data_IF_665355261628
#
_entry.id   IF_665355261628
#
_cell.length_a   1.000
_cell.length_b   1.000
_cell.length_c   1.000
_cell.angle_alpha   90.00
_cell.angle_beta   90.00
_cell.angle_gamma   90.00
#
_symmetry.space_group_name_H-M   'P 1'
#
loop_
_entity.id
_entity.type
_entity.pdbx_description
1 polymer ?
#
# COMPACT_ATOMS: atom_id res chain seq x y z
N UNK A 1 13.82 10.39 -2.08
CA UNK A 1 13.84 11.04 -2.95
C UNK A 1 12.57 12.04 -3.38
N UNK A 2 12.51 13.58 -4.03
CA UNK A 2 11.09 13.84 -3.35
C UNK A 2 10.55 13.80 -4.72
N UNK A 3 11.08 12.90 -5.85
CA UNK A 3 10.64 13.20 -7.45
C UNK A 3 10.99 11.31 -7.76
N UNK A 4 9.57 10.96 -8.19
CA UNK A 4 9.88 9.87 -8.80
C UNK A 4 8.40 9.29 -9.56
N UNK A 5 9.25 8.71 -11.05
CA UNK A 5 8.42 8.01 -11.97
C UNK A 5 8.19 6.75 -12.04
N UNK A 6 7.37 6.44 -12.84
CA UNK A 6 7.55 4.84 -13.51
C UNK A 6 6.74 4.63 -14.63
N UNK A 7 6.82 3.59 -15.15
CA UNK A 7 6.59 3.55 -16.48
C UNK A 7 6.22 1.74 -16.61
N UNK A 8 5.19 0.99 -16.93
CA UNK A 8 4.91 0.03 -16.65
C UNK A 8 3.54 -0.46 -18.09
N UNK A 9 4.38 -1.66 -18.90
CA UNK A 9 4.04 -1.72 -20.01
C UNK A 9 2.05 -2.53 -20.08
N UNK A 10 1.42 -2.16 -20.50
CA UNK A 10 -0.64 -3.02 -20.78
C UNK A 10 -0.35 -3.45 -21.80
N UNK A 11 -1.58 -4.01 -21.97
CA UNK A 11 -2.33 -4.55 -23.34
C UNK A 11 -2.18 -3.66 -23.99
N UNK A 12 -2.32 -4.58 -25.54
CA UNK A 12 -2.61 -3.82 -27.08
C UNK A 12 -1.20 -2.66 -26.90
N UNK A 13 -0.03 -2.84 -26.83
CA UNK A 13 1.39 -1.99 -26.52
C UNK A 13 1.00 -1.02 -26.35
N UNK A 14 0.18 -0.66 -24.82
CA UNK A 14 0.39 0.62 -24.10
C UNK A 14 1.34 0.65 -23.08
N UNK A 15 1.38 1.54 -22.97
CA UNK A 15 2.09 1.66 -21.44
C UNK A 15 1.46 2.77 -20.50
N UNK A 16 1.26 2.35 -19.28
CA UNK A 16 0.99 3.44 -18.12
C UNK A 16 1.71 4.13 -17.53
N UNK A 17 2.06 4.92 -17.28
CA UNK A 17 2.84 6.11 -16.72
C UNK A 17 2.53 7.19 -15.88
N UNK A 18 3.44 6.93 -14.46
CA UNK A 18 3.02 7.81 -13.61
C UNK A 18 4.51 8.56 -12.97
N UNK A 19 3.80 9.60 -12.12
CA UNK A 19 4.76 10.34 -11.88
C UNK A 19 4.67 10.75 -10.52
N UNK A 20 5.31 10.78 -9.56
CA UNK A 20 5.08 10.42 -7.73
C UNK A 20 5.78 11.86 -7.11
N UNK A 21 5.57 12.62 -6.07
CA UNK A 21 6.25 13.71 -5.69
C UNK A 21 6.15 13.60 -3.97
N UNK A 22 7.10 14.23 -3.05
CA UNK A 22 7.13 13.92 -1.67
C UNK A 22 7.11 15.51 -1.37
N UNK A 23 7.58 16.14 -0.10
CA UNK A 23 7.62 17.12 0.22
C UNK A 23 6.84 18.74 -0.33
N UNK A 24 5.81 18.59 -0.90
CA UNK A 24 5.52 19.51 -2.08
C UNK A 24 5.82 19.41 -3.30
N UNK A 25 6.69 18.79 -3.72
CA UNK A 25 7.05 18.78 -4.90
C UNK A 25 5.95 18.00 -5.96
N UNK A 26 4.66 18.28 -5.63
CA UNK A 26 3.52 17.44 -6.56
C UNK A 26 3.34 17.51 -8.04
N UNK A 27 3.30 16.04 -8.59
CA UNK A 27 3.37 15.96 -10.25
C UNK A 27 2.46 17.08 -11.15
N UNK A 28 2.75 17.61 -11.70
CA UNK A 28 1.73 18.05 -12.95
C UNK A 28 0.82 17.73 -13.34
N UNK A 29 -0.34 18.55 -14.13
CA UNK A 29 -1.42 17.39 -14.11
C UNK A 29 -2.34 18.00 -15.71
N UNK A 30 -0.84 18.63 -16.06
CA UNK A 30 -0.95 19.34 -17.57
C UNK A 30 0.22 18.44 -18.44
N UNK A 31 0.61 18.44 -19.81
CA UNK A 31 1.25 18.20 -20.84
C UNK A 31 2.46 18.42 -20.53
N UNK A 32 2.75 19.45 -20.57
CA UNK A 32 3.78 20.31 -20.75
C UNK A 32 4.88 20.39 -19.39
N UNK A 33 3.70 20.62 -18.24
CA UNK A 33 4.48 20.03 -16.81
C UNK A 33 5.01 18.73 -16.60
N UNK A 34 3.82 17.74 -17.26
CA UNK A 34 4.23 16.40 -16.61
C UNK A 34 5.38 15.85 -17.86
N UNK A 35 5.64 16.35 -19.01
CA UNK A 35 7.04 16.02 -19.57
C UNK A 35 8.20 17.60 -18.60
N UNK A 36 8.03 18.16 -18.46
CA UNK A 36 8.97 18.84 -17.74
C UNK A 36 9.49 18.08 -16.33
N UNK A 37 8.28 17.44 -15.95
CA UNK A 37 8.44 16.69 -14.40
C UNK A 37 9.64 15.25 -14.74
N UNK A 38 9.02 14.91 -15.62
CA UNK A 38 9.97 13.90 -16.40
C UNK A 38 11.53 13.94 -16.52
N UNK A 39 11.63 15.18 -17.61
CA UNK A 39 13.42 15.82 -17.37
C UNK A 39 13.94 16.01 -15.87
N UNK A 40 13.32 16.29 -15.32
CA UNK A 40 13.59 16.50 -13.82
C UNK A 40 14.01 15.50 -12.85
N UNK A 41 13.40 14.21 -13.07
CA UNK A 41 14.04 12.73 -12.45
C UNK A 41 15.23 12.41 -12.63
N UNK A 42 15.81 11.61 -11.67
CA UNK A 42 17.56 11.40 -12.15
C UNK A 42 17.90 10.67 -13.41
N UNK A 43 17.31 9.87 -13.90
CA UNK A 43 17.85 9.23 -15.03
C UNK A 43 16.57 9.36 -16.36
N UNK A 44 16.94 9.84 -17.31
CA UNK A 44 16.26 9.96 -18.52
C UNK A 44 15.50 9.52 -19.40
N UNK A 45 15.35 8.11 -18.97
CA UNK A 45 14.83 6.46 -19.85
C UNK A 45 13.56 7.32 -20.00
N UNK A 46 13.05 8.12 -19.20
CA UNK A 46 11.25 8.32 -18.63
C UNK A 46 10.73 9.20 -19.07
N UNK A 47 11.78 10.28 -19.94
CA UNK A 47 11.28 11.30 -20.56
C UNK A 47 11.96 10.92 -21.75
N UNK A 48 12.91 9.85 -22.23
CA UNK A 48 13.30 9.52 -24.01
C UNK A 48 11.68 8.43 -24.44
N UNK A 49 11.65 7.91 -23.79
CA UNK A 49 10.10 6.79 -23.80
C UNK A 49 9.37 7.76 -23.88
N UNK A 50 8.72 8.37 -23.17
CA UNK A 50 7.76 9.38 -23.51
C UNK A 50 7.66 10.66 -25.02
N UNK A 51 9.40 11.12 -25.11
CA UNK A 51 9.12 11.54 -26.56
C UNK A 51 8.93 10.46 -27.62
N UNK A 52 9.06 9.29 -27.74
CA UNK A 52 8.59 8.29 -28.87
C UNK A 52 7.22 7.80 -28.65
N UNK A 53 6.54 8.20 -27.41
CA UNK A 53 5.28 7.55 -27.23
C UNK A 53 4.08 8.84 -27.55
N UNK A 54 2.85 8.37 -27.54
CA UNK A 54 1.40 9.31 -27.96
C UNK A 54 0.92 9.12 -26.54
N UNK A 55 0.42 10.12 -25.89
CA UNK A 55 -0.35 10.34 -25.04
C UNK A 55 -2.15 9.68 -25.67
N UNK A 56 -2.41 8.14 -24.87
CA UNK A 56 -3.46 7.68 -25.23
C UNK A 56 -4.77 8.16 -24.69
N UNK A 57 -4.48 9.23 -23.33
CA UNK A 57 -5.44 9.82 -22.18
C UNK A 57 -5.30 11.07 -21.69
N UNK A 58 -6.09 11.34 -20.83
CA UNK A 58 -5.85 12.72 -20.50
C UNK A 58 -5.10 12.37 -19.17
N UNK A 59 -3.69 13.35 -17.98
CA UNK A 59 -3.23 13.38 -17.40
C UNK A 59 -4.27 13.52 -16.07
N UNK A 60 -4.27 12.86 -15.21
CA UNK A 60 -4.64 12.81 -14.00
C UNK A 60 -3.90 13.01 -12.56
N UNK A 61 -4.59 14.13 -11.71
CA UNK A 61 -3.71 13.99 -10.37
C UNK A 61 -4.86 13.57 -9.34
N UNK A 62 -3.83 12.40 -8.70
CA UNK A 62 -4.33 12.13 -7.36
C UNK A 62 -3.56 12.47 -6.05
N UNK A 63 -4.33 13.07 -5.30
CA UNK A 63 -3.44 13.80 -3.70
C UNK A 63 -3.90 12.81 -2.27
N UNK A 64 -4.73 12.57 -2.33
CA UNK A 64 -5.01 11.43 -0.79
C UNK A 64 -4.28 10.62 -0.69
N UNK A 65 -2.92 10.69 -0.15
CA UNK A 65 -1.79 10.06 0.18
C UNK A 65 -1.73 9.61 1.47
N UNK A 66 -2.99 9.56 2.36
CA UNK A 66 -3.35 9.20 3.67
C UNK A 66 -3.56 8.00 3.79
N UNK A 67 -2.88 7.00 4.56
CA UNK A 67 -3.25 5.75 5.67
C UNK A 67 -4.08 5.96 6.48
N UNK A 68 -5.37 5.28 6.26
CA UNK A 68 -6.26 5.39 7.26
C UNK A 68 -6.80 3.82 7.48
N UNK A 69 -6.90 3.73 9.14
CA UNK A 69 -7.32 2.32 9.73
C UNK A 69 -8.72 2.84 10.05
N UNK A 70 -9.74 2.22 9.91
CA UNK A 70 -11.08 2.11 10.58
C UNK A 70 -11.06 0.75 11.72
N UNK A 71 -10.63 0.90 13.34
CA UNK A 71 -10.86 -0.28 14.27
C UNK A 71 -12.18 -0.93 14.23
N UNK A 72 -13.00 -1.43 13.64
CA UNK A 72 -14.03 -1.53 13.53
C UNK A 72 -14.25 -2.84 14.27
N UNK A 73 -13.41 -3.51 14.59
CA UNK A 73 -12.99 -4.76 15.42
C UNK A 73 -13.22 -4.38 16.95
N UNK A 74 -12.84 -3.16 17.16
CA UNK A 74 -12.65 -2.52 18.68
C UNK A 74 -14.05 -2.03 18.94
N UNK A 75 -15.59 -2.00 17.87
CA UNK A 75 -17.14 -1.46 18.69
C UNK A 75 -17.47 -2.32 19.32
N UNK A 76 -17.86 -1.81 20.45
CA UNK A 76 -18.76 -2.85 21.83
C UNK A 76 -19.78 -3.26 20.83
N UNK A 77 -20.73 -3.00 20.57
CA UNK A 77 -21.85 -3.23 19.22
C UNK A 77 -21.39 -3.14 17.79
N UNK A 78 -21.59 -4.06 17.29
CA UNK A 78 -21.38 -4.44 15.91
C UNK A 78 -22.83 -4.64 15.59
N UNK A 79 -23.48 -4.10 14.21
CA UNK A 79 -25.17 -4.32 13.33
C UNK A 79 -24.56 -5.67 12.96
N UNK A 80 -25.23 -6.98 13.29
CA UNK A 80 -25.49 -8.04 12.67
C UNK A 80 -25.40 -7.92 10.93
N UNK A 81 -25.09 -9.00 10.43
CA UNK A 81 -25.55 -8.90 8.38
C UNK A 81 -24.81 -7.60 7.63
N UNK A 82 -23.75 -7.25 8.56
CA UNK A 82 -23.40 -5.87 7.76
C UNK A 82 -21.74 -6.34 7.79
N UNK A 83 -21.41 -5.79 6.76
CA UNK A 83 -19.89 -6.29 7.07
C UNK A 83 -19.04 -4.87 5.48
N UNK A 84 -18.32 -4.60 6.08
CA UNK A 84 -17.96 -3.26 5.72
C UNK A 84 -15.91 -4.07 5.26
N UNK A 85 -15.68 -3.89 3.72
CA UNK A 85 -14.41 -4.45 3.23
C UNK A 85 -13.73 -3.33 2.50
N UNK A 86 -12.42 -3.58 1.91
CA UNK A 86 -11.30 -2.43 0.99
C UNK A 86 -10.94 -1.27 1.74
N UNK A 87 -10.90 -0.50 0.98
CA UNK A 87 -10.44 1.32 1.23
C UNK A 87 -11.63 1.74 2.57
N UNK A 88 -12.77 1.31 2.73
CA UNK A 88 -13.89 1.67 3.85
C UNK A 88 -13.34 1.28 5.09
N UNK A 89 -12.50 -0.33 5.10
CA UNK A 89 -12.20 -0.82 6.16
C UNK A 89 -10.26 -0.30 6.49
N UNK A 90 -9.88 -0.36 5.79
CA UNK A 90 -8.40 0.42 5.19
C UNK A 90 -7.91 0.99 4.07
N UNK A 91 -7.62 2.26 4.07
CA UNK A 91 -7.61 3.18 2.84
C UNK A 91 -5.64 3.01 3.34
N UNK A 92 -5.34 2.86 1.85
CA UNK A 92 -3.82 2.87 1.61
C UNK A 92 -3.01 4.42 1.05
N UNK A 93 -1.91 4.45 1.70
CA UNK A 93 -1.12 5.69 0.42
C UNK A 93 -0.68 4.88 -0.85
N UNK A 94 -1.32 5.05 -2.05
CA UNK A 94 -1.09 4.68 -3.07
C UNK A 94 -0.03 4.18 -3.94
N UNK A 95 1.09 4.97 -3.15
CA UNK A 95 2.56 5.23 -3.55
C UNK A 95 2.74 3.70 -3.16
N UNK A 96 2.54 2.96 -2.23
CA UNK A 96 3.02 1.54 -2.26
C UNK A 96 2.29 0.13 -3.03
N UNK A 97 1.12 0.69 -3.74
CA UNK A 97 0.62 -0.32 -4.67
C UNK A 97 -0.19 -1.25 -3.86
N UNK A 98 -0.29 -1.19 -2.82
CA UNK A 98 -0.74 -2.52 -1.55
C UNK A 98 -2.51 -2.70 -1.93
N UNK A 99 -3.15 -1.78 -2.20
CA UNK A 99 -4.62 -1.31 -1.77
C UNK A 99 -5.70 -2.73 -2.85
N UNK A 100 -5.12 -2.72 -4.22
CA UNK A 100 -5.73 -3.65 -4.36
C UNK A 100 -5.41 -5.18 -4.06
N UNK A 101 -4.63 -5.77 -4.00
CA UNK A 101 -4.20 -7.03 -3.16
C UNK A 101 -4.43 -6.99 -1.48
N UNK A 102 -4.33 -6.09 -0.63
CA UNK A 102 -5.37 -6.00 0.19
C UNK A 102 -6.98 -6.07 0.06
N UNK A 103 -7.18 -5.51 -0.73
CA UNK A 103 -9.02 -5.88 -1.24
C UNK A 103 -9.25 -6.95 -1.43
N UNK A 104 -8.34 -7.73 -1.75
CA UNK A 104 -8.79 -9.21 -2.80
C UNK A 104 -8.22 -9.93 -1.67
N UNK A 105 -6.97 -10.15 -0.70
CA UNK A 105 -6.92 -10.39 0.93
C UNK A 105 -8.65 -10.36 1.73
N UNK A 106 -8.68 -9.36 1.77
CA UNK A 106 -10.55 -9.46 2.49
C UNK A 106 -11.69 -9.78 1.87
N UNK A 107 -11.64 -9.93 0.41
CA UNK A 107 -12.64 -10.90 -0.26
C UNK A 107 -12.64 -12.34 -0.03
N UNK A 108 -11.08 -12.55 -0.02
CA UNK A 108 -10.72 -14.17 0.42
C UNK A 108 -11.07 -14.35 1.75
N UNK A 109 -10.83 -13.33 2.85
CA UNK A 109 -11.38 -13.32 4.41
C UNK A 109 -12.84 -13.60 4.53
N UNK A 110 -13.69 -12.56 3.64
CA UNK A 110 -15.13 -12.77 3.58
C UNK A 110 -15.66 -14.19 3.18
N UNK A 111 -14.78 -14.71 1.92
CA UNK A 111 -15.78 -16.04 1.22
C UNK A 111 -15.14 -17.26 2.78
N UNK A 112 -14.68 -17.52 3.05
CA UNK A 112 -13.88 -17.86 4.66
C UNK A 112 -14.74 -17.95 5.84
N UNK A 113 -15.41 -16.80 6.02
CA UNK A 113 -16.43 -16.85 6.75
C UNK A 113 -17.25 -17.55 6.61
N UNK A 114 -18.26 -16.99 5.36
CA UNK A 114 -19.29 -17.77 5.05
C UNK A 114 -19.15 -19.34 4.60
N UNK A 115 -17.90 -19.51 3.82
CA UNK A 115 -17.92 -21.03 3.73
C UNK A 115 -18.19 -21.80 5.52
N UNK A 116 -17.12 -21.09 6.50
CA UNK A 116 -17.43 -21.27 7.58
C UNK A 116 -18.58 -21.61 8.54
N UNK A 117 -19.40 -20.62 7.65
CA UNK A 117 -21.11 -20.91 8.40
C UNK A 117 -21.90 -20.80 7.77
N UNK A 118 -21.85 -21.82 6.22
CA UNK A 118 -22.51 -22.62 5.70
C UNK A 118 -22.20 -24.44 6.39
N UNK A 119 -20.68 -24.51 6.85
CA UNK A 119 -20.37 -26.22 7.67
C UNK A 119 -20.62 -25.64 8.98
N UNK A 120 -21.19 -24.77 9.85
CA UNK A 120 -21.89 -24.82 10.92
C UNK A 120 -23.68 -24.70 11.28
N UNK A 121 -24.14 -24.88 9.68
CA UNK A 121 -25.40 -25.79 9.83
C UNK A 121 -25.22 -27.15 9.62
N UNK A 122 -25.89 -27.47 10.51
CA UNK A 122 -26.49 -29.01 10.55
C UNK A 122 -27.45 -29.40 9.10
N UNK A 123 -26.96 -30.77 8.73
CA UNK A 123 -27.50 -30.59 7.28
C UNK A 123 -29.33 -31.16 7.64
N UNK A 124 -29.71 -31.51 8.88
CA UNK A 124 -30.80 -31.99 9.69
C UNK A 124 -31.99 -30.07 9.31
N UNK A 125 -30.83 -29.37 9.62
CA UNK A 125 -32.44 -28.25 9.46
C UNK A 125 -32.94 -27.95 8.55
N UNK A 126 -32.75 -28.39 7.16
CA UNK A 126 -33.15 -27.99 5.80
C UNK A 126 -34.16 -28.75 5.27
N UNK A 127 -35.30 -29.56 6.58
CA UNK A 127 -36.67 -29.52 5.98
C UNK A 127 -37.50 -28.67 6.39
N UNK A 128 -38.37 -28.34 5.54
CA UNK A 128 -39.74 -27.43 5.47
C UNK A 128 -38.99 -26.36 5.81
N UNK A 129 -38.87 -25.18 4.46
CA UNK A 129 -40.09 -24.42 4.65
C UNK A 129 -39.99 -23.56 3.34
N UNK A 130 -41.01 -23.38 2.70
CA UNK A 130 -41.29 -22.63 1.20
C UNK A 130 -41.38 -20.81 1.25
N UNK A 131 -40.27 -20.36 1.79
CA UNK A 131 -40.19 -19.12 2.17
C UNK A 131 -39.02 -18.63 1.85
N UNK A 132 -39.16 -17.05 0.97
CA UNK A 132 -37.93 -16.46 1.16
C UNK A 132 -37.03 -15.90 2.29
N UNK A 133 -37.59 -15.99 3.73
CA UNK A 133 -36.86 -16.64 4.51
C UNK A 133 -35.66 -17.32 4.94
N UNK A 134 -35.22 -18.02 3.63
CA UNK A 134 -33.79 -18.87 3.27
C UNK A 134 -32.96 -17.89 3.68
N UNK A 135 -32.67 -16.38 4.25
CA UNK A 135 -31.14 -16.07 4.77
C UNK A 135 -30.67 -16.50 5.97
N UNK A 136 -30.49 -17.75 5.46
CA UNK A 136 -29.62 -18.33 7.42
C UNK A 136 -29.25 -17.43 8.43
N UNK A 137 -29.23 -18.11 9.32
CA UNK A 137 -28.38 -17.88 10.19
C UNK A 137 -27.09 -17.69 10.43
N UNK A 138 -27.07 -15.94 9.88
CA UNK A 138 -25.84 -15.28 9.72
C UNK A 138 -25.30 -14.71 11.45
N UNK A 139 -25.98 -14.82 12.24
CA UNK A 139 -25.52 -14.10 13.44
C UNK A 139 -24.20 -14.44 13.81
N UNK A 140 -23.79 -13.49 14.31
CA UNK A 140 -22.75 -12.99 15.05
C UNK A 140 -21.52 -13.32 13.75
N UNK A 141 -21.60 -13.52 12.31
CA UNK A 141 -20.94 -14.04 11.09
C UNK A 141 -20.06 -11.96 10.74
N UNK A 142 -20.71 -11.03 10.95
CA UNK A 142 -20.53 -9.95 10.95
C UNK A 142 -19.13 -9.39 11.72
N UNK A 143 -19.54 -10.03 13.08
CA UNK A 143 -18.74 -9.58 14.00
C UNK A 143 -17.23 -10.70 13.73
N UNK A 144 -17.43 -11.37 13.47
CA UNK A 144 -16.12 -12.48 13.15
C UNK A 144 -15.77 -12.24 12.19
N UNK A 145 -16.69 -11.77 10.83
CA UNK A 145 -15.48 -11.66 9.37
C UNK A 145 -14.93 -10.49 9.95
N UNK A 146 -15.46 -9.59 10.67
CA UNK A 146 -14.38 -7.86 11.04
C UNK A 146 -12.99 -8.42 11.53
N UNK A 147 -13.36 -9.08 13.05
CA UNK A 147 -12.08 -9.67 13.58
C UNK A 147 -11.24 -10.34 13.20
N UNK A 148 -11.72 -10.91 11.91
CA UNK A 148 -10.60 -11.71 11.19
C UNK A 148 -10.08 -10.61 9.19
N UNK A 149 -10.60 -9.75 9.37
CA UNK A 149 -10.58 -8.69 8.89
C UNK A 149 -9.33 -7.38 8.78
N UNK A 150 -9.87 -7.59 10.17
CA UNK A 150 -8.29 -6.82 11.23
C UNK A 150 -7.09 -7.47 11.23
N UNK A 151 -6.89 -9.02 11.24
CA UNK A 151 -5.80 -9.44 11.13
C UNK A 151 -5.56 -9.59 9.94
N UNK A 152 -6.87 -9.74 8.57
CA UNK A 152 -5.84 -9.92 7.42
C UNK A 152 -5.13 -8.86 7.05
N UNK A 153 -5.34 -7.70 7.24
CA UNK A 153 -5.46 -6.05 7.09
C UNK A 153 -4.14 -5.62 7.93
N UNK A 154 -3.53 -6.66 8.70
CA UNK A 154 -2.51 -6.05 10.04
C UNK A 154 -1.32 -5.97 9.16
N UNK A 155 -0.64 -7.08 8.10
CA UNK A 155 -0.11 -7.18 7.15
C UNK A 155 0.59 -6.01 6.43
N UNK A 156 -0.77 -5.62 5.68
CA UNK A 156 -0.64 -4.69 4.74
C UNK A 156 -0.19 -3.21 5.43
N UNK A 157 -1.15 -2.70 6.39
CA UNK A 157 -1.11 -1.76 7.01
C UNK A 157 0.65 -1.61 8.21
N UNK A 158 1.01 -2.87 8.83
CA UNK A 158 2.35 -2.45 9.13
C UNK A 158 3.06 -2.04 7.81
N UNK A 159 3.11 -2.54 6.69
CA UNK A 159 3.85 -2.46 5.32
C UNK A 159 3.85 -0.75 5.08
N UNK A 160 2.49 -0.43 4.59
CA UNK A 160 2.18 0.87 4.33
C UNK A 160 2.60 1.67 5.29
N UNK A 161 2.42 1.72 6.39
CA UNK A 161 2.77 2.64 7.66
C UNK A 161 4.09 2.68 8.14
N UNK A 162 4.65 1.72 7.96
CA UNK A 162 6.34 1.64 8.04
C UNK A 162 7.13 2.50 7.01
N UNK A 163 6.65 2.33 5.90
CA UNK A 163 7.35 3.23 4.67
C UNK A 163 7.17 5.20 4.90
N UNK A 164 5.75 5.08 5.26
CA UNK A 164 5.35 6.72 5.49
C UNK A 164 6.46 7.00 6.42
N UNK A 165 6.52 6.47 7.93
CA UNK A 165 7.29 6.78 8.69
C UNK A 165 8.66 6.83 8.48
N UNK A 166 8.91 6.46 7.70
CA UNK A 166 10.37 6.98 6.93
C UNK A 166 10.55 8.80 6.62
N UNK A 167 9.44 9.24 6.57
CA UNK A 167 9.23 10.68 6.29
C UNK A 167 8.95 11.42 7.91
N UNK A 168 9.57 12.34 7.85
CA UNK A 168 9.64 13.43 9.12
C UNK A 168 8.49 13.84 9.47
N UNK A 169 7.73 14.41 7.58
CA UNK A 169 6.17 14.67 7.67
C UNK A 169 5.37 14.25 8.24
N UNK A 170 5.32 13.28 8.79
CA UNK A 170 4.11 12.16 8.50
C UNK A 170 3.59 12.29 10.06
N UNK A 171 2.29 13.05 9.86
CA UNK A 171 1.14 12.83 11.22
C UNK A 171 1.04 11.56 11.65
N UNK A 172 0.95 11.18 13.05
CA UNK A 172 0.03 10.42 13.67
C UNK A 172 1.21 8.93 14.20
N UNK A 173 2.64 8.76 13.83
CA UNK A 173 3.02 8.39 14.86
C UNK A 173 4.76 8.49 14.62
N UNK A 174 5.26 8.13 15.93
CA UNK A 174 6.58 8.28 15.91
C UNK A 174 7.67 7.40 15.48
N UNK A 175 8.32 7.18 14.28
CA UNK A 175 9.56 6.27 14.06
C UNK A 175 10.48 6.37 15.69
N UNK A 176 9.99 5.08 15.86
CA UNK A 176 10.79 4.46 17.47
C UNK A 176 11.96 4.02 16.95
N UNK A 177 13.10 3.66 17.95
CA UNK A 177 14.11 2.87 17.70
C UNK A 177 14.27 1.63 17.06
N UNK A 178 13.27 0.79 16.95
CA UNK A 178 13.59 -0.65 16.50
C UNK A 178 12.74 -0.20 14.98
N UNK A 179 11.91 0.81 14.64
CA UNK A 179 11.22 0.96 13.05
C UNK A 179 12.50 1.46 12.57
N UNK A 180 13.66 2.71 13.08
CA UNK A 180 14.82 2.75 12.31
C UNK A 180 15.30 1.76 12.03
N UNK A 181 16.09 1.07 13.07
CA UNK A 181 16.23 -0.77 12.92
C UNK A 181 15.78 -1.48 11.63
N UNK A 182 14.62 -1.71 11.24
CA UNK A 182 13.53 -2.32 10.67
C UNK A 182 14.05 -1.75 9.32
N UNK A 183 14.00 -0.78 9.21
CA UNK A 183 14.05 0.49 7.87
C UNK A 183 15.36 0.41 7.51
N UNK A 184 16.55 0.21 7.80
CA UNK A 184 17.61 0.11 7.35
C UNK A 184 18.22 -1.19 7.36
N UNK A 185 17.48 -2.10 7.73
CA UNK A 185 17.53 -3.66 7.43
C UNK A 185 16.77 -4.06 5.77
N UNK A 186 15.47 -3.24 5.46
CA UNK A 186 14.95 -3.35 4.49
C UNK A 186 15.73 -2.58 3.31
N UNK A 187 16.09 -1.38 3.55
CA UNK A 187 16.98 -0.42 2.79
C UNK A 187 18.18 -1.66 2.22
N UNK A 188 18.60 -2.18 2.97
CA UNK A 188 19.69 -3.65 2.54
C UNK A 188 19.47 -4.52 1.76
N UNK A 189 18.23 -4.74 2.31
CA UNK A 189 17.05 -6.27 1.71
C UNK A 189 16.98 -5.72 -0.03
N UNK A 190 16.73 -4.58 -0.16
CA UNK A 190 15.95 -3.75 -1.18
C UNK A 190 17.51 -3.90 -2.10
N UNK A 191 18.62 -2.98 -1.52
CA UNK A 191 20.07 -2.99 -2.44
C UNK A 191 20.17 -4.76 -2.52
N UNK A 192 20.22 -5.49 -1.92
CA UNK A 192 20.75 -6.88 -1.98
C UNK A 192 19.99 -7.44 -3.38
N UNK A 193 18.27 -7.23 -3.30
CA UNK A 193 17.67 -7.30 -4.19
C UNK A 193 18.08 -7.22 -5.63
N UNK A 194 19.18 -6.04 -5.66
CA UNK A 194 19.54 -5.68 -7.17
C UNK A 194 20.65 -6.54 -7.77
N UNK A 195 21.11 -7.45 -6.65
CA UNK A 195 22.51 -8.15 -7.27
C UNK A 195 21.98 -9.47 -7.09
N UNK A 196 20.84 -9.75 -6.18
CA UNK A 196 20.69 -11.24 -5.99
C UNK A 196 19.27 -11.75 -6.48
N UNK A 197 19.18 -12.66 -7.14
CA UNK A 197 17.56 -12.70 -7.97
C UNK A 197 16.70 -13.29 -7.08
N UNK A 198 17.36 -14.01 -5.86
CA UNK A 198 16.45 -15.41 -5.19
C UNK A 198 16.28 -13.98 -3.65
N UNK A 199 16.94 -13.03 -3.60
CA UNK A 199 16.38 -11.56 -2.25
C UNK A 199 15.44 -11.15 -3.24
N UNK A 200 16.14 -10.99 -4.67
CA UNK A 200 14.74 -10.08 -5.92
C UNK A 200 13.49 -10.67 -5.26
N UNK A 201 13.34 -12.12 -5.95
CA UNK A 201 11.49 -12.71 -5.89
C UNK A 201 11.40 -12.68 -4.63
N UNK A 202 12.56 -12.88 -3.25
CA UNK A 202 11.61 -12.80 -2.30
C UNK A 202 11.12 -12.22 -2.07
N UNK A 203 12.15 -10.58 -2.21
CA UNK A 203 11.18 -9.30 -2.23
C UNK A 203 9.55 -8.87 -2.85
N UNK A 204 9.92 -9.41 -4.13
CA UNK A 204 8.77 -9.30 -4.84
C UNK A 204 7.54 -9.65 -4.35
N UNK A 205 7.78 -11.21 -3.82
CA UNK A 205 6.59 -11.87 -3.11
C UNK A 205 6.33 -11.48 -1.76
N UNK A 206 7.37 -10.31 -1.06
CA UNK A 206 6.51 -9.99 0.06
C UNK A 206 5.96 -8.97 -0.54
N UNK A 207 6.37 -7.79 -1.25
CA UNK A 207 5.74 -6.58 -1.46
C UNK A 207 4.62 -6.56 -2.27
N UNK A 208 4.69 -7.71 -3.40
CA UNK A 208 3.34 -8.64 -3.47
C UNK A 208 2.22 -9.29 -2.89
N UNK A 209 2.58 -9.09 -1.45
CA UNK A 209 1.83 -9.99 -0.65
C UNK A 209 1.37 -11.32 -0.81
N UNK A 210 2.24 -11.73 -1.75
CA UNK A 210 2.23 -13.67 -1.99
C UNK A 210 2.87 -14.22 -0.77
N UNK A 211 4.07 -13.26 -0.50
CA UNK A 211 4.57 -14.06 0.85
C UNK A 211 4.65 -13.22 2.35
N UNK A 212 5.11 -13.55 3.46
CA UNK A 212 4.65 -13.09 4.91
C UNK A 212 5.97 -12.31 4.97
N UNK A 213 5.92 -11.15 5.45
CA UNK A 213 7.15 -10.89 5.74
C UNK A 213 7.91 -11.12 6.12
N UNK A 214 7.77 -12.20 6.79
CA UNK A 214 8.84 -12.69 8.22
C UNK A 214 9.35 -13.67 6.72
N UNK A 215 9.69 -14.00 5.48
CA UNK A 215 9.63 -14.35 4.87
C UNK A 215 11.17 -13.93 4.29
N UNK A 216 11.22 -12.61 4.17
CA UNK A 216 12.77 -11.51 4.45
C UNK A 216 13.66 -11.84 5.40
N UNK A 217 12.98 -12.29 6.53
CA UNK A 217 14.08 -12.99 7.88
C UNK A 217 14.73 -14.43 7.60
N UNK A 218 14.36 -15.03 6.37
CA UNK A 218 15.39 -15.91 6.44
C UNK A 218 16.98 -15.90 6.00
N UNK A 219 17.62 -17.12 6.56
CA UNK A 219 18.77 -16.86 6.81
C UNK A 219 19.85 -16.45 5.83
N UNK A 220 19.44 -16.59 4.59
CA UNK A 220 20.12 -16.43 3.21
C UNK A 220 20.19 -14.78 2.90
N UNK A 221 18.82 -14.30 2.87
CA UNK A 221 18.36 -12.97 2.77
C UNK A 221 19.19 -12.11 3.77
N UNK A 222 19.28 -12.42 5.15
CA UNK A 222 20.06 -12.14 6.91
C UNK A 222 21.71 -11.68 5.60
N UNK A 223 22.14 -12.94 5.54
CA UNK A 223 23.44 -12.95 4.81
C UNK A 223 23.46 -12.12 3.61
N UNK A 224 22.90 -11.64 2.89
CA UNK A 224 22.31 -11.14 1.43
C UNK A 224 22.63 -9.65 1.81
N UNK A 225 21.58 -9.11 2.87
CA UNK A 225 21.57 -7.73 3.45
C UNK A 225 22.32 -7.27 4.10
N UNK A 226 23.41 -8.47 5.10
CA UNK A 226 24.37 -8.19 5.93
C UNK A 226 25.86 -7.68 5.04
N UNK A 227 25.67 -8.38 3.57
CA UNK A 227 26.76 -8.10 2.83
C UNK A 227 26.55 -6.71 1.84
N UNK A 228 25.39 -6.08 1.80
CA UNK A 228 24.90 -5.26 0.49
C UNK A 228 24.65 -4.20 1.77
N UNK A 229 25.91 -3.54 1.96
CA UNK A 229 26.06 -1.69 2.35
C UNK A 229 26.37 -0.88 1.51
N UNK A 230 24.94 -0.22 1.74
CA UNK A 230 25.10 1.03 1.05
C UNK A 230 26.51 1.71 0.92
N UNK A 231 27.05 1.91 -0.59
CA UNK A 231 28.21 2.54 -0.82
C UNK A 231 28.07 3.85 -0.24
N UNK A 232 28.98 4.49 0.27
CA UNK A 232 28.84 5.68 1.47
C UNK A 232 29.28 6.90 0.40
N UNK A 233 27.68 7.13 -0.29
CA UNK A 233 27.32 8.55 -0.65
C UNK A 233 26.13 9.00 -1.27
N UNK A 234 24.99 8.15 -0.17
CA UNK A 234 23.91 9.33 -0.53
C UNK A 234 23.88 10.42 0.07
N UNK A 235 23.96 11.53 -0.34
CA UNK A 235 23.72 13.02 0.09
C UNK A 235 22.54 12.93 1.11
N UNK A 236 22.84 13.38 2.37
CA UNK A 236 21.59 13.76 3.20
C UNK A 236 20.75 14.31 2.42
N UNK A 237 19.34 13.97 2.47
CA UNK A 237 17.90 14.60 2.27
C UNK A 237 18.30 15.88 3.06
N UNK A 238 18.54 17.04 2.21
CA UNK A 238 19.21 18.45 2.93
C UNK A 238 17.39 18.83 3.54
N UNK A 239 17.54 19.04 4.78
CA UNK A 239 16.71 19.85 5.56
C UNK A 239 16.10 21.04 4.86
N UNK A 240 15.21 21.13 3.80
CA UNK A 240 14.39 22.25 2.91
C UNK A 240 13.32 22.32 4.25
N UNK A 241 13.70 23.47 5.24
CA UNK A 241 12.58 23.84 5.79
C UNK A 241 11.19 23.83 5.60
N UNK A 242 10.43 23.52 6.16
CA UNK A 242 8.95 23.84 5.68
C UNK A 242 8.57 24.90 5.16
N UNK A 243 8.02 25.08 3.66
CA UNK A 243 7.50 26.36 3.53
C UNK A 243 6.55 26.89 4.51
N UNK A 244 6.87 27.97 5.66
CA UNK A 244 6.28 28.90 5.83
C UNK A 244 4.80 29.32 5.42
N UNK A 245 4.17 28.70 6.12
CA UNK A 245 2.15 29.05 5.57
C UNK A 245 2.38 30.81 5.15
N UNK A 246 1.88 31.39 4.27
CA UNK A 246 1.61 32.52 4.22
C UNK A 246 0.38 32.67 5.22
N UNK A 247 0.57 34.06 6.42
CA UNK A 247 -0.37 34.63 7.35
C UNK A 247 -1.07 34.86 6.47
N UNK A 248 -2.78 34.65 6.77
CA UNK A 248 -3.52 35.28 6.15
C UNK A 248 -3.83 36.49 7.40
N UNK A 249 -3.71 37.74 7.15
CA UNK A 249 -4.36 39.18 7.19
C UNK A 249 -5.76 38.74 7.24
N UNK A 250 -6.39 38.63 8.44
CA UNK A 250 -8.03 39.00 8.85
C UNK A 250 -8.28 40.17 8.73
N UNK A 251 -8.80 40.78 7.29
CA UNK A 251 -9.19 41.94 7.26
C UNK A 251 -10.69 41.82 7.78
N UNK A 252 -11.51 42.78 8.47
CA UNK A 252 -12.82 43.07 9.10
C UNK A 252 -13.81 41.95 8.57
#
# INVERSE_FOLDING_TARGET
MPRTGYLFPIEDGQWMVGLMGAAGQHPPTDEDGFAAFTRSLRHPVLAEALAAAEPVTAIRGYRGTANRLWRYERMRRWPERFVILGDAVCAFNPIYGQGMSAAALAAETLDACLREQRHRRCPDDLKDTDDLKGAGDLDGLARRCQRRLARANADAWMLSTGEDLCYPTTTGARANAVMRMQHRYLDRVALASTRDPRTADSFAQVVGMLARPTALFAPRILVAAARSRPDGEGTPISDSAPPTRPRETATR
#
